data_IF_922040201636
#
_entry.id   IF_922040201636
#
_cell.length_a   1.000
_cell.length_b   1.000
_cell.length_c   1.000
_cell.angle_alpha   90.00
_cell.angle_beta   90.00
_cell.angle_gamma   90.00
#
_symmetry.space_group_name_H-M   'P 1'
#
loop_
_entity.id
_entity.type
_entity.pdbx_description
1 polymer ?
#
# COMPACT_ATOMS: atom_id res chain seq x y z
N UNK A 1 -0.85 6.16 -6.81
CA UNK A 1 -1.34 4.82 -5.44
C UNK A 1 -2.59 4.72 -5.48
N UNK A 2 -3.09 3.52 -4.69
CA UNK A 2 -4.42 2.70 -5.19
C UNK A 2 -5.60 3.22 -4.41
N UNK A 3 -6.68 3.33 -5.07
CA UNK A 3 -7.98 4.12 -4.09
C UNK A 3 -7.97 2.61 -3.33
N UNK A 4 -8.43 3.44 -2.13
CA UNK A 4 -9.06 2.86 -0.62
C UNK A 4 -10.20 3.71 -0.33
N UNK A 5 -11.65 2.31 -0.32
CA UNK A 5 -12.51 3.23 0.37
C UNK A 5 -12.48 3.34 2.26
N UNK A 6 -13.39 4.09 2.95
CA UNK A 6 -13.19 4.73 3.76
C UNK A 6 -14.50 4.36 4.62
N UNK A 7 -15.26 3.47 3.73
CA UNK A 7 -16.77 2.77 4.44
C UNK A 7 -16.56 1.62 3.30
N UNK A 8 -17.03 0.46 4.20
CA UNK A 8 -17.66 -0.86 3.80
C UNK A 8 -19.05 -1.55 4.26
N UNK A 9 -20.15 -1.05 3.76
CA UNK A 9 -21.36 -1.82 4.60
C UNK A 9 -21.09 -3.46 4.83
N UNK A 10 -20.42 -4.32 4.31
CA UNK A 10 -20.80 -5.01 4.78
C UNK A 10 -19.56 -6.08 6.02
N UNK A 11 -18.68 -4.93 6.32
CA UNK A 11 -17.92 -4.65 7.21
C UNK A 11 -18.70 -4.06 8.67
N UNK A 12 -19.83 -3.38 8.21
CA UNK A 12 -20.95 -2.53 9.36
C UNK A 12 -21.42 -3.98 9.56
N UNK A 13 -21.92 -4.57 8.57
CA UNK A 13 -23.32 -5.84 8.94
C UNK A 13 -22.39 -6.93 9.79
N UNK A 14 -21.09 -7.10 9.45
CA UNK A 14 -20.69 -7.96 9.91
C UNK A 14 -19.69 -7.76 11.90
N UNK A 15 -20.24 -6.33 12.10
CA UNK A 15 -19.68 -6.02 13.49
C UNK A 15 -18.51 -5.47 13.37
N UNK A 16 -17.86 -5.39 12.91
CA UNK A 16 -16.45 -4.97 12.57
C UNK A 16 -16.03 -3.74 12.47
N UNK A 17 -15.33 -3.43 12.96
CA UNK A 17 -14.35 -2.03 12.71
C UNK A 17 -14.45 -1.09 11.56
N UNK A 18 -14.16 -0.15 10.82
CA UNK A 18 -14.06 0.06 9.46
C UNK A 18 -12.59 0.87 9.69
N UNK A 19 -12.07 1.23 10.92
CA UNK A 19 -10.72 1.72 11.25
C UNK A 19 -9.36 0.55 10.41
N UNK A 20 -9.82 -0.64 10.12
CA UNK A 20 -9.10 -1.94 9.64
C UNK A 20 -9.15 -1.70 8.07
N UNK A 21 -9.47 -0.55 7.54
CA UNK A 21 -9.40 -0.57 5.92
C UNK A 21 -8.36 0.75 6.17
N UNK A 22 -7.65 1.14 7.03
CA UNK A 22 -6.48 2.05 7.65
C UNK A 22 -5.92 1.10 8.41
N UNK A 23 -4.96 0.53 7.43
CA UNK A 23 -3.45 -0.22 7.71
C UNK A 23 -2.31 0.44 8.82
N UNK A 24 -2.02 1.63 8.42
CA UNK A 24 -1.59 2.36 9.29
C UNK A 24 -2.04 2.45 11.06
N UNK A 25 -2.80 3.03 10.84
CA UNK A 25 -4.02 3.18 12.05
C UNK A 25 -4.05 1.76 12.51
N UNK A 26 -4.04 0.67 12.26
CA UNK A 26 -3.81 -0.89 12.93
C UNK A 26 -2.35 -1.04 13.51
N UNK A 27 -1.44 -0.26 13.21
CA UNK A 27 -0.56 -0.83 14.20
C UNK A 27 0.03 0.01 15.42
N UNK A 28 0.79 -0.37 16.75
CA UNK A 28 0.57 0.66 17.58
C UNK A 28 1.92 0.90 17.55
N UNK A 29 3.09 1.32 16.25
CA UNK A 29 3.58 2.22 16.15
C UNK A 29 3.40 2.85 14.53
N UNK A 30 3.38 3.64 14.20
CA UNK A 30 3.04 4.06 12.79
C UNK A 30 4.77 4.47 12.03
N UNK A 31 5.74 4.28 12.76
CA UNK A 31 6.99 4.34 12.05
C UNK A 31 7.67 3.32 11.55
N UNK A 32 7.37 2.01 12.58
CA UNK A 32 7.44 0.75 12.04
C UNK A 32 6.34 0.30 10.78
N UNK A 33 5.26 0.93 11.29
CA UNK A 33 4.20 0.70 9.53
C UNK A 33 4.88 1.62 8.81
N UNK A 34 5.51 2.37 8.08
CA UNK A 34 5.98 3.36 7.46
C UNK A 34 7.23 2.79 6.76
N UNK A 35 8.07 2.35 8.28
CA UNK A 35 9.33 1.61 7.42
C UNK A 35 9.22 0.23 6.63
N UNK A 36 8.15 -0.66 7.35
CA UNK A 36 7.77 -2.02 6.77
C UNK A 36 7.19 -1.71 5.44
N UNK A 37 6.44 -0.44 5.09
CA UNK A 37 5.65 0.10 3.53
C UNK A 37 6.79 0.05 2.86
N UNK A 38 7.48 1.05 3.03
CA UNK A 38 8.99 1.48 2.30
C UNK A 38 9.43 0.47 1.68
N UNK A 39 10.09 -0.88 2.85
CA UNK A 39 10.59 -2.18 2.97
C UNK A 39 9.71 -3.19 1.61
N UNK A 40 8.57 -2.86 2.01
CA UNK A 40 7.67 -4.02 1.05
C UNK A 40 7.67 -3.37 -0.16
N UNK A 41 7.87 -1.93 -0.77
CA UNK A 41 7.72 -1.16 -2.28
C UNK A 41 8.89 -1.50 -2.65
N UNK A 42 9.75 -1.25 -1.87
CA UNK A 42 11.34 -1.81 -2.42
C UNK A 42 11.73 -3.90 -2.50
N UNK A 43 10.83 -4.40 -1.98
CA UNK A 43 10.87 -5.70 -2.55
C UNK A 43 10.02 -5.98 -4.09
N UNK A 44 8.72 -5.12 -4.25
CA UNK A 44 7.78 -5.19 -5.35
C UNK A 44 8.94 -4.50 -6.32
N UNK A 45 9.57 -3.74 -6.19
CA UNK A 45 10.30 -2.88 -7.29
C UNK A 45 11.66 -3.98 -7.89
N UNK A 46 12.16 -4.27 -6.65
CA UNK A 46 13.04 -5.06 -6.80
C UNK A 46 13.01 -5.97 -7.62
N UNK A 47 11.41 -7.26 -7.76
CA UNK A 47 10.94 -8.32 -8.39
C UNK A 47 10.71 -7.89 -9.16
N UNK A 48 10.18 -6.58 -9.82
CA UNK A 48 9.59 -6.44 -11.05
C UNK A 48 10.80 -6.14 -11.98
N UNK A 49 11.54 -5.77 -11.83
CA UNK A 49 13.30 -4.89 -12.26
C UNK A 49 13.47 -6.04 -13.64
N UNK A 50 12.90 -7.24 -13.24
CA UNK A 50 13.55 -8.64 -14.15
C UNK A 50 12.58 -8.18 -15.56
N UNK A 51 11.03 -7.63 -15.50
CA UNK A 51 9.96 -7.81 -16.10
C UNK A 51 10.07 -6.61 -16.80
N UNK A 52 10.62 -5.29 -16.49
CA UNK A 52 10.36 -4.06 -16.66
C UNK A 52 10.15 -3.46 -18.64
N UNK A 53 11.36 -5.18 -19.55
CA UNK A 53 11.22 -4.83 -20.93
C UNK A 53 10.29 -5.52 -21.33
N UNK A 54 9.47 -6.46 -20.52
CA UNK A 54 8.61 -6.94 -20.74
C UNK A 54 7.08 -6.48 -20.47
N UNK A 55 7.01 -5.15 -20.42
CA UNK A 55 5.39 -4.63 -19.93
C UNK A 55 5.75 -3.62 -20.39
N UNK A 56 4.06 -2.92 -21.04
CA UNK A 56 3.75 -1.87 -21.31
C UNK A 56 3.86 -0.86 -20.39
N UNK A 57 3.67 0.40 -20.84
CA UNK A 57 4.25 1.51 -20.11
C UNK A 57 2.69 2.11 -19.16
N UNK A 58 1.48 1.36 -19.08
CA UNK A 58 0.71 1.79 -18.29
C UNK A 58 1.01 0.78 -17.49
N UNK A 59 1.52 -0.39 -17.23
CA UNK A 59 2.21 -1.32 -16.14
C UNK A 59 3.86 -0.61 -15.26
N UNK A 60 4.03 -0.12 -16.17
CA UNK A 60 5.27 0.42 -15.58
C UNK A 60 4.84 2.10 -14.84
N UNK A 61 4.37 2.82 -15.16
CA UNK A 61 3.68 3.32 -14.59
C UNK A 61 2.46 3.75 -13.38
N UNK A 62 2.17 2.16 -12.96
CA UNK A 62 1.76 1.69 -11.75
C UNK A 62 2.39 1.34 -10.52
N UNK A 63 3.81 1.37 -10.85
CA UNK A 63 4.91 1.07 -10.13
C UNK A 63 4.72 1.67 -8.76
N UNK A 64 4.83 0.82 -7.60
CA UNK A 64 4.73 1.89 -6.40
C UNK A 64 5.80 2.61 -6.06
N UNK A 65 5.66 3.97 -6.10
CA UNK A 65 6.55 4.90 -5.96
C UNK A 65 6.85 4.61 -4.33
N UNK A 66 8.16 4.96 -4.06
CA UNK A 66 8.50 4.90 -2.43
C UNK A 66 7.87 6.63 -1.82
N UNK A 67 7.30 6.10 -0.88
CA UNK A 67 6.42 7.12 -0.22
C UNK A 67 7.13 7.94 0.76
N UNK A 68 6.64 9.54 -0.14
CA UNK A 68 7.86 10.77 0.35
C UNK A 68 7.25 10.87 1.66
N UNK A 69 7.88 10.33 2.77
CA UNK A 69 7.86 11.12 3.96
C UNK A 69 8.16 12.31 4.00
N UNK A 70 7.17 13.46 3.80
CA UNK A 70 7.38 14.96 4.19
C UNK A 70 7.25 15.22 5.91
N UNK A 71 8.53 15.78 6.03
CA UNK A 71 9.22 15.87 7.41
C UNK A 71 8.28 17.66 7.88
#
# INVERSE_FOLDING_TARGET
GFDVPVFVPALAEAGLDQTILDPRSTWADGAEYDATAKKLVQLFIDNFAQFEAHVDEGVRQAAPAPVSVAA
#
